data_IF_699317392451
#
_entry.id   IF_699317392451
#
_cell.length_a   1.000
_cell.length_b   1.000
_cell.length_c   1.000
_cell.angle_alpha   90.00
_cell.angle_beta   90.00
_cell.angle_gamma   90.00
#
_symmetry.space_group_name_H-M   'P 1'
#
loop_
_entity.id
_entity.type
_entity.pdbx_description
1 polymer ?
#
# COMPACT_ATOMS: atom_id res chain seq x y z
N UNK A 1 -1.96 -38.00 23.18
CA UNK A 1 -2.18 -37.80 21.26
C UNK A 1 -2.34 -36.46 21.09
N UNK A 2 -2.36 -35.38 21.95
CA UNK A 2 -2.64 -33.99 21.58
C UNK A 2 -1.08 -33.31 21.36
N UNK A 3 0.26 -33.55 22.34
CA UNK A 3 0.93 -33.40 21.71
C UNK A 3 2.11 -33.83 20.46
N UNK A 4 1.77 -34.99 20.01
CA UNK A 4 2.08 -35.90 18.53
C UNK A 4 0.91 -34.84 17.30
N UNK A 5 0.10 -34.29 17.87
CA UNK A 5 -0.54 -33.41 16.53
C UNK A 5 -0.37 -31.96 16.62
N UNK A 6 0.45 -31.78 17.37
CA UNK A 6 1.12 -30.03 17.19
C UNK A 6 2.41 -29.99 16.65
N UNK A 7 3.16 -31.62 17.21
CA UNK A 7 4.38 -31.80 16.99
C UNK A 7 4.71 -31.70 15.18
N UNK A 8 3.36 -32.81 14.49
CA UNK A 8 2.97 -32.92 13.17
C UNK A 8 2.63 -31.60 12.44
N UNK A 9 2.24 -30.50 12.86
CA UNK A 9 1.97 -29.57 12.86
C UNK A 9 2.77 -28.66 12.60
N UNK A 10 3.77 -28.31 13.66
CA UNK A 10 5.16 -28.03 13.57
C UNK A 10 6.31 -28.21 12.30
N UNK A 11 6.52 -29.02 11.69
CA UNK A 11 6.78 -30.05 10.89
C UNK A 11 6.41 -29.90 9.52
N UNK A 12 4.89 -29.12 9.48
CA UNK A 12 4.35 -29.38 8.17
C UNK A 12 4.30 -27.66 7.91
N UNK A 13 4.26 -27.33 9.23
CA UNK A 13 4.64 -25.43 8.89
C UNK A 13 6.59 -25.51 8.76
N UNK A 14 7.50 -26.14 9.00
CA UNK A 14 8.46 -26.37 8.55
C UNK A 14 8.99 -26.79 6.15
N UNK A 15 7.75 -27.10 6.12
CA UNK A 15 8.17 -27.84 4.80
C UNK A 15 6.77 -27.05 3.95
N UNK A 16 7.48 -27.07 2.22
CA UNK A 16 6.43 -25.96 1.55
C UNK A 16 5.04 -26.35 1.64
N UNK A 17 4.68 -27.44 2.12
CA UNK A 17 2.90 -27.38 2.74
C UNK A 17 2.69 -27.01 4.21
N UNK A 18 2.86 -25.30 3.95
CA UNK A 18 2.60 -24.85 5.18
C UNK A 18 1.38 -24.56 5.34
N UNK A 19 0.18 -25.22 4.41
CA UNK A 19 -1.03 -24.58 4.47
C UNK A 19 -1.66 -25.80 5.21
N UNK A 20 -1.46 -26.90 4.82
CA UNK A 20 -1.60 -27.90 6.02
C UNK A 20 -1.08 -28.51 7.21
N UNK A 21 -0.01 -27.55 7.56
CA UNK A 21 0.03 -27.50 8.91
C UNK A 21 -1.13 -26.21 9.85
N UNK A 22 -1.53 -25.29 8.53
CA UNK A 22 -2.26 -24.40 9.35
C UNK A 22 -3.67 -24.97 9.58
N UNK A 23 -4.13 -25.71 8.42
CA UNK A 23 -5.35 -26.49 8.50
C UNK A 23 -5.63 -27.31 9.65
N UNK A 24 -4.46 -27.96 10.43
CA UNK A 24 -4.29 -28.86 11.24
C UNK A 24 -4.27 -28.30 12.58
N UNK A 25 -3.58 -27.05 12.92
CA UNK A 25 -3.86 -26.25 13.79
C UNK A 25 -5.03 -25.41 14.37
N UNK A 26 -5.72 -25.30 12.99
CA UNK A 26 -7.32 -24.68 12.77
C UNK A 26 -8.02 -25.75 13.33
N UNK A 27 -7.92 -27.01 13.11
CA UNK A 27 -8.71 -27.96 13.32
C UNK A 27 -8.98 -28.39 14.72
N UNK A 28 -7.62 -28.20 14.99
CA UNK A 28 -7.11 -28.73 16.37
C UNK A 28 -8.40 -26.87 17.29
N UNK A 29 -8.13 -26.00 16.85
CA UNK A 29 -8.59 -25.10 17.96
C UNK A 29 -10.50 -25.23 17.78
N UNK A 30 -10.85 -25.61 16.58
CA UNK A 30 -12.14 -25.80 16.47
C UNK A 30 -12.97 -26.80 17.15
N UNK A 31 -12.06 -28.19 17.36
CA UNK A 31 -12.53 -28.98 18.53
C UNK A 31 -12.00 -28.65 19.96
N UNK A 32 -10.64 -27.94 20.09
CA UNK A 32 -10.51 -27.52 21.16
C UNK A 32 -10.19 -25.96 21.40
N UNK A 33 -10.86 -24.99 21.93
CA UNK A 33 -10.97 -23.99 21.58
C UNK A 33 -10.05 -23.38 22.58
N UNK A 34 -9.60 -24.16 23.87
CA UNK A 34 -8.80 -23.30 24.78
C UNK A 34 -7.74 -23.85 24.80
N UNK A 35 -7.25 -24.45 23.11
CA UNK A 35 -5.93 -25.21 23.27
C UNK A 35 -4.86 -23.73 23.22
N UNK A 36 -4.34 -23.27 23.91
CA UNK A 36 -3.48 -22.30 24.04
C UNK A 36 -1.94 -22.64 23.10
N UNK A 37 -1.86 -23.85 23.07
CA UNK A 37 -0.48 -23.87 22.42
C UNK A 37 -0.87 -24.29 20.90
N UNK A 38 -1.92 -24.62 20.55
CA UNK A 38 -2.48 -24.69 18.94
C UNK A 38 -2.41 -22.94 18.47
N UNK A 39 -3.11 -22.33 19.18
CA UNK A 39 -3.95 -20.79 19.03
C UNK A 39 -2.57 -20.35 19.08
N UNK A 40 -1.08 -20.34 19.92
CA UNK A 40 -0.05 -19.48 19.83
C UNK A 40 0.75 -19.94 18.78
N UNK A 41 0.84 -21.59 18.14
CA UNK A 41 1.54 -21.59 17.06
C UNK A 41 0.74 -21.33 16.00
N UNK A 42 -0.17 -21.11 15.65
CA UNK A 42 -1.21 -20.84 14.47
C UNK A 42 -1.27 -19.05 14.45
N UNK A 43 -1.15 -18.17 15.43
CA UNK A 43 -0.95 -17.16 15.36
C UNK A 43 0.93 -16.73 15.25
N UNK A 44 1.84 -17.52 15.73
CA UNK A 44 3.18 -17.40 15.40
C UNK A 44 3.60 -17.54 13.75
N UNK A 45 2.80 -18.71 13.37
CA UNK A 45 2.84 -18.88 11.79
C UNK A 45 1.87 -17.79 11.00
N UNK A 46 1.29 -17.15 11.36
CA UNK A 46 0.09 -16.26 10.48
C UNK A 46 1.32 -14.79 10.65
N UNK A 47 2.39 -14.66 11.49
CA UNK A 47 2.88 -13.55 12.08
C UNK A 47 4.12 -13.32 11.93
N UNK A 48 5.03 -14.61 11.48
CA UNK A 48 6.37 -14.62 11.28
C UNK A 48 6.93 -15.03 10.15
N UNK A 49 5.84 -16.18 9.25
CA UNK A 49 5.73 -16.61 8.05
C UNK A 49 4.90 -15.52 7.10
N UNK A 50 6.07 -14.90 6.55
CA UNK A 50 5.44 -13.82 5.56
C UNK A 50 4.53 -13.88 4.52
N UNK A 51 3.36 -14.37 5.07
CA UNK A 51 2.38 -14.00 3.74
C UNK A 51 3.11 -12.66 4.09
N UNK A 52 2.91 -11.53 2.78
CA UNK A 52 2.80 -10.50 2.30
C UNK A 52 1.60 -9.50 2.18
N UNK A 53 1.36 -9.55 3.84
CA UNK A 53 -0.56 -9.06 4.76
C UNK A 53 0.08 -7.15 4.22
N UNK A 54 -0.36 -6.45 3.74
CA UNK A 54 0.01 -5.09 3.38
C UNK A 54 -0.54 -4.97 4.82
N UNK A 55 0.92 -3.58 5.45
CA UNK A 55 1.04 -3.24 6.77
C UNK A 55 -0.13 -2.43 6.86
N UNK A 56 -1.26 -1.43 5.89
CA UNK A 56 -1.89 -0.84 5.92
C UNK A 56 -2.82 -1.19 4.83
N UNK A 57 -4.35 -0.67 5.17
CA UNK A 57 -5.59 -1.43 4.34
C UNK A 57 -5.53 -0.64 2.56
N UNK A 58 -6.21 -1.64 1.94
CA UNK A 58 -5.56 -1.32 0.15
C UNK A 58 -5.82 0.52 -0.01
N UNK A 59 -4.83 1.35 -1.11
CA UNK A 59 -4.93 2.37 -0.60
C UNK A 59 -6.29 2.39 -2.00
N UNK A 60 -7.23 2.82 -1.91
CA UNK A 60 -8.28 2.91 -3.05
C UNK A 60 -8.43 4.08 -3.92
N UNK A 61 -8.44 3.32 -5.38
CA UNK A 61 -8.70 4.53 -6.06
C UNK A 61 -9.98 3.84 -7.00
N UNK A 62 -10.80 4.76 -7.51
CA UNK A 62 -11.93 4.64 -8.69
C UNK A 62 -11.74 3.61 -9.84
N UNK A 63 -10.40 3.64 -10.26
CA UNK A 63 -10.14 2.76 -11.40
C UNK A 63 -8.59 2.21 -11.53
N UNK A 64 -8.41 1.38 -12.01
CA UNK A 64 -6.72 1.02 -11.95
C UNK A 64 -5.82 2.50 -11.57
N UNK A 65 -4.72 1.54 -10.95
CA UNK A 65 -3.69 2.26 -10.34
C UNK A 65 -2.47 2.28 -11.28
N UNK A 66 -2.16 3.52 -12.42
CA UNK A 66 -1.43 3.56 -13.20
C UNK A 66 0.12 3.50 -12.61
N UNK A 67 0.42 4.22 -11.37
CA UNK A 67 1.78 4.56 -11.10
C UNK A 67 1.49 4.41 -9.64
N UNK A 68 2.64 3.92 -8.51
CA UNK A 68 2.80 4.16 -7.14
C UNK A 68 4.26 4.24 -7.07
N UNK A 69 4.68 4.87 -6.22
CA UNK A 69 5.98 5.42 -5.07
C UNK A 69 5.95 6.10 -3.80
N UNK A 70 6.94 5.86 -3.03
CA UNK A 70 7.56 6.70 -1.82
C UNK A 70 7.80 7.87 -2.13
N UNK A 71 7.63 8.96 -1.06
CA UNK A 71 7.79 9.93 -0.81
C UNK A 71 9.48 9.62 -0.65
N UNK A 72 9.95 10.65 -0.79
CA UNK A 72 11.97 10.18 -0.54
C UNK A 72 12.16 10.39 0.61
N UNK A 73 11.29 10.65 1.82
CA UNK A 73 11.46 10.50 3.38
C UNK A 73 10.75 8.93 4.01
N UNK A 74 9.98 8.62 2.36
CA UNK A 74 9.53 6.94 3.02
C UNK A 74 7.92 7.17 3.96
N UNK A 75 7.72 8.23 4.55
CA UNK A 75 6.77 8.33 5.05
C UNK A 75 4.88 8.53 4.47
N UNK A 76 4.99 8.77 3.24
CA UNK A 76 3.84 8.82 2.65
C UNK A 76 3.76 8.00 0.97
N UNK A 77 3.03 7.72 0.39
CA UNK A 77 2.75 7.08 -0.94
C UNK A 77 2.08 7.83 -1.85
N UNK A 78 2.56 7.93 -3.26
CA UNK A 78 2.33 9.06 -4.43
C UNK A 78 1.35 7.44 -5.08
N UNK A 79 0.41 7.67 -5.07
CA UNK A 79 -0.75 6.70 -6.41
C UNK A 79 -0.98 7.98 -7.94
N UNK A 80 -0.96 7.37 -8.90
CA UNK A 80 -1.84 7.72 -10.40
C UNK A 80 -2.32 6.79 -10.55
N UNK A 81 -3.62 7.12 -11.16
CA UNK A 81 -4.62 6.54 -11.60
C UNK A 81 -5.31 6.66 -12.57
N UNK A 82 -6.13 6.08 -13.67
CA UNK A 82 -7.14 6.31 -14.52
C UNK A 82 -8.25 6.54 -13.93
N UNK A 83 -8.18 6.99 -12.73
CA UNK A 83 -9.66 7.86 -12.22
C UNK A 83 -9.42 9.38 -12.26
N UNK A 84 -8.59 9.95 -13.13
CA UNK A 84 -8.15 11.27 -13.07
C UNK A 84 -7.50 11.99 -12.08
N UNK A 85 -7.17 10.87 -11.14
CA UNK A 85 -6.66 11.75 -9.92
C UNK A 85 -4.97 11.06 -9.88
N UNK A 86 -3.83 12.25 -9.34
CA UNK A 86 -2.97 11.28 -7.79
C UNK A 86 -3.69 11.38 -6.72
N UNK A 87 -3.37 10.75 -5.98
CA UNK A 87 -3.48 10.71 -4.36
C UNK A 87 -1.83 10.73 -3.24
N UNK A 88 -1.99 11.53 -2.10
CA UNK A 88 -1.16 11.15 -1.67
C UNK A 88 -1.63 10.89 -0.51
N UNK A 89 -0.90 9.66 0.01
CA UNK A 89 -1.22 8.62 1.47
C UNK A 89 -0.22 9.08 2.36
N UNK A 90 -0.92 8.49 3.69
CA UNK A 90 0.21 8.19 4.61
C UNK A 90 0.72 6.88 5.13
N UNK A 91 1.89 6.91 4.64
CA UNK A 91 2.63 5.24 4.78
C UNK A 91 2.11 4.21 5.74
N UNK A 92 1.64 4.35 6.82
CA UNK A 92 1.67 4.32 8.46
C UNK A 92 0.12 3.66 8.58
N UNK A 93 -0.93 4.73 8.24
CA UNK A 93 -2.08 4.56 8.23
C UNK A 93 -3.04 4.50 7.05
N UNK A 94 -2.69 4.93 5.80
CA UNK A 94 -3.36 4.62 4.92
C UNK A 94 -4.38 5.62 4.40
N UNK A 95 -3.98 6.92 4.99
CA UNK A 95 -5.22 7.97 5.07
C UNK A 95 -4.67 8.96 3.75
N UNK A 96 -5.79 9.82 2.81
CA UNK A 96 -5.32 10.08 2.50
C UNK A 96 -4.57 11.41 3.28
N UNK A 97 -3.55 12.96 2.83
CA UNK A 97 -2.56 13.70 3.62
C UNK A 97 -3.16 15.02 2.51
N UNK A 98 -3.68 14.86 1.86
CA UNK A 98 -4.30 16.43 1.08
C UNK A 98 -5.31 15.55 -0.14
N UNK A 99 -6.77 16.80 -0.38
CA UNK A 99 -7.33 16.70 -1.44
C UNK A 99 -6.70 15.73 -2.81
N UNK A 100 -7.26 15.05 -3.88
CA UNK A 100 -7.09 14.29 -4.79
C UNK A 100 -6.62 15.68 -5.38
N UNK A 101 -5.04 15.21 -6.15
CA UNK A 101 -4.94 16.61 -7.18
C UNK A 101 -5.32 15.15 -8.58
N UNK A 102 -6.27 16.44 -8.75
CA UNK A 102 -7.48 16.65 -10.07
C UNK A 102 -6.37 16.63 -11.33
N UNK A 103 -6.79 15.90 -12.31
CA UNK A 103 -6.77 16.07 -13.86
C UNK A 103 -8.22 16.09 -14.91
N UNK A 104 -7.79 16.50 -15.84
CA UNK A 104 -9.37 16.18 -16.84
C UNK A 104 -9.24 14.48 -17.94
N UNK A 105 -7.74 14.13 -17.71
CA UNK A 105 -7.98 12.85 -17.80
C UNK A 105 -6.84 12.07 -16.95
N UNK A 106 -6.54 10.34 -17.12
CA UNK A 106 -6.07 9.68 -16.40
C UNK A 106 -4.52 10.33 -16.09
N UNK A 107 -4.05 10.37 -14.98
CA UNK A 107 -3.19 10.19 -14.42
C UNK A 107 -1.68 9.25 -15.08
N UNK A 108 -0.67 9.12 -15.55
CA UNK A 108 -0.34 8.00 -15.65
C UNK A 108 0.88 8.08 -15.51
N UNK A 109 1.55 9.35 -14.40
CA UNK A 109 2.76 9.54 -13.84
C UNK A 109 2.46 10.64 -12.60
N UNK A 110 3.28 10.63 -11.28
CA UNK A 110 3.47 11.67 -10.87
C UNK A 110 4.80 10.90 -10.01
N UNK A 111 5.27 12.15 -9.43
CA UNK A 111 6.72 12.28 -9.19
C UNK A 111 6.84 13.22 -7.39
N UNK A 112 7.44 12.84 -6.53
CA UNK A 112 7.98 14.04 -5.68
C UNK A 112 9.24 15.11 -5.96
N UNK A 113 9.34 15.74 -5.75
CA UNK A 113 10.60 16.37 -5.63
C UNK A 113 11.46 16.13 -4.77
N UNK A 114 12.90 15.96 -4.72
CA UNK A 114 13.47 15.70 -4.09
C UNK A 114 13.42 15.97 -2.30
N UNK A 115 12.82 17.13 -2.06
CA UNK A 115 12.87 17.74 -0.78
C UNK A 115 11.73 17.51 -0.79
N UNK A 116 10.66 16.33 -0.80
CA UNK A 116 9.27 15.94 -0.91
C UNK A 116 8.18 17.27 -0.57
N UNK A 117 8.41 18.52 -0.84
CA UNK A 117 7.62 19.74 -0.72
C UNK A 117 6.79 19.53 -2.45
N UNK A 118 7.18 19.32 -3.26
CA UNK A 118 6.15 19.35 -4.55
C UNK A 118 5.63 18.34 -4.95
N UNK A 119 5.30 17.69 -6.19
CA UNK A 119 4.54 16.77 -6.21
C UNK A 119 4.64 17.33 -8.36
N UNK A 120 5.02 16.24 -8.66
CA UNK A 120 4.48 16.87 -10.15
C UNK A 120 3.81 15.66 -10.99
N UNK A 121 2.73 15.68 -11.52
CA UNK A 121 1.56 14.89 -12.41
C UNK A 121 2.07 15.10 -13.52
N UNK A 122 1.78 13.79 -14.62
CA UNK A 122 1.51 14.17 -16.39
C UNK A 122 0.12 12.91 -16.77
N UNK A 123 -0.77 13.81 -17.53
CA UNK A 123 -2.25 13.43 -17.49
C UNK A 123 -1.86 13.07 -19.27
N UNK A 124 -3.06 12.23 -19.30
CA UNK A 124 -3.37 12.19 -20.88
C UNK A 124 -4.11 13.47 -21.49
N UNK A 125 -4.40 14.43 -20.50
CA UNK A 125 -4.98 15.73 -20.80
C UNK A 125 -4.36 16.67 -21.03
N UNK A 126 -2.97 15.84 -21.70
CA UNK A 126 -2.09 17.06 -22.55
C UNK A 126 -1.32 18.32 -21.34
N UNK A 127 -1.69 17.45 -20.37
CA UNK A 127 -0.89 18.97 -19.11
C UNK A 127 -0.22 18.02 -18.24
N UNK A 128 0.93 19.05 -17.82
CA UNK A 128 1.93 18.47 -16.59
C UNK A 128 1.81 19.53 -15.87
N UNK A 129 1.47 19.09 -14.37
CA UNK A 129 0.87 20.10 -13.23
C UNK A 129 1.83 20.12 -12.11
N UNK A 130 2.29 21.40 -11.43
CA UNK A 130 3.08 20.62 -10.29
C UNK A 130 2.02 21.37 -9.25
N UNK A 131 2.63 20.69 -7.99
CA UNK A 131 1.19 20.57 -6.68
C UNK A 131 2.22 20.99 -5.62
N UNK A 132 1.76 21.30 -4.82
CA UNK A 132 2.38 21.24 -3.30
C UNK A 132 1.92 20.13 -2.63
N UNK A 133 2.70 19.64 -2.31
CA UNK A 133 2.75 18.46 -1.49
C UNK A 133 1.93 18.36 -0.36
N UNK A 134 2.21 19.38 0.78
CA UNK A 134 1.59 19.42 1.89
C UNK A 134 -0.36 20.24 1.55
N UNK A 135 -0.37 20.66 0.25
CA UNK A 135 -1.75 21.07 0.39
C UNK A 135 -2.76 20.52 -0.38
N UNK A 136 -2.27 19.91 -1.22
CA UNK A 136 -2.70 19.77 -2.91
C UNK A 136 -3.06 19.99 -3.40
N UNK A 137 -2.43 22.16 -3.50
CA UNK A 137 -2.61 23.07 -3.97
C UNK A 137 -1.98 23.41 -5.70
N UNK A 138 -2.61 23.32 -6.85
CA UNK A 138 -1.76 22.91 -8.32
C UNK A 138 -1.01 24.55 -8.15
N UNK A 139 0.39 24.55 -8.30
CA UNK A 139 1.26 25.71 -8.71
C UNK A 139 0.69 26.25 -9.84
N UNK A 140 0.22 27.29 -10.27
CA UNK A 140 -0.04 28.01 -11.35
C UNK A 140 1.18 28.34 -11.84
N UNK A 141 1.18 27.60 -13.57
CA UNK A 141 2.53 28.17 -14.59
C UNK A 141 2.70 29.85 -14.36
N UNK A 142 3.91 30.02 -13.67
CA UNK A 142 4.29 31.19 -13.70
C UNK A 142 4.37 31.38 -15.22
N UNK A 143 2.99 32.66 -15.76
CA UNK A 143 3.42 32.61 -17.22
C UNK A 143 4.33 33.74 -17.50
N UNK A 144 5.90 33.34 -17.91
CA UNK A 144 7.07 34.07 -17.92
C UNK A 144 6.96 34.04 -19.67
N UNK A 145 6.24 35.20 -19.93
CA UNK A 145 5.82 35.62 -21.22
C UNK A 145 7.38 35.83 -21.92
N UNK A 146 8.24 35.29 -22.39
CA UNK A 146 9.32 35.85 -22.88
C UNK A 146 9.17 36.84 -24.11
N UNK A 147 9.05 38.03 -23.66
CA UNK A 147 8.85 39.11 -24.81
C UNK A 147 9.99 38.67 -25.81
N UNK A 148 9.72 37.84 -26.89
CA UNK A 148 10.79 38.55 -28.30
C UNK A 148 10.78 40.15 -28.45
N UNK A 149 11.89 40.43 -28.32
CA UNK A 149 12.39 41.69 -29.10
C UNK A 149 13.31 41.35 -29.94
#
# INVERSE_FOLDING_TARGET
>A
MLKLQIQKADELLRTDDSSAGMACLARLLRNDPSNRLAAQRLFSALSHRAFALPVVGPLQHDKEILYARFSPNGKSVLTASADDTARIWDSDTGRLLVPPLRHEQDVWYAEFSRDGQSVVTASFDGTARVWDAGSGKARPASVQRAIKS
#
